data_IF_807854329985
#
_entry.id   IF_807854329985
#
_cell.length_a   1.000
_cell.length_b   1.000
_cell.length_c   1.000
_cell.angle_alpha   90.00
_cell.angle_beta   90.00
_cell.angle_gamma   90.00
#
_symmetry.space_group_name_H-M   'P 1'
#
loop_
_entity.id
_entity.type
_entity.pdbx_description
1 polymer ?
#
# COMPACT_ATOMS: atom_id res chain seq x y z
N UNK A 1 -5.10 -0.91 -14.61
CA UNK A 1 -4.36 -2.32 -14.89
C UNK A 1 -4.55 -3.35 -14.67
N UNK A 2 -3.78 -4.65 -14.26
CA UNK A 2 -3.69 -5.81 -13.86
C UNK A 2 -3.91 -5.51 -12.32
N UNK A 3 -3.33 -4.97 -12.04
CA UNK A 3 -3.36 -4.32 -10.61
C UNK A 3 -4.69 -3.90 -9.68
N UNK A 4 -5.50 -3.06 -10.64
CA UNK A 4 -6.60 -2.69 -10.21
C UNK A 4 -7.81 -3.47 -10.79
N UNK A 5 -8.03 -4.50 -11.71
CA UNK A 5 -8.66 -5.54 -12.05
C UNK A 5 -8.57 -6.70 -11.52
N UNK A 6 -7.24 -7.35 -10.76
CA UNK A 6 -7.66 -8.29 -10.16
C UNK A 6 -8.12 -8.54 -8.87
N UNK A 7 -8.32 -7.32 -7.72
CA UNK A 7 -8.79 -7.20 -6.61
C UNK A 7 -10.24 -7.06 -6.79
N UNK A 8 -10.40 -6.53 -8.07
CA UNK A 8 -12.10 -6.08 -8.14
C UNK A 8 -13.06 -6.87 -8.80
N UNK A 9 -12.11 -7.56 -9.94
CA UNK A 9 -12.81 -9.08 -9.96
C UNK A 9 -12.84 -9.76 -8.86
N UNK A 10 -12.13 -10.29 -7.77
CA UNK A 10 -12.35 -10.59 -6.49
C UNK A 10 -13.31 -9.85 -5.83
N UNK A 11 -13.57 -9.36 -5.59
CA UNK A 11 -14.24 -8.30 -4.68
C UNK A 11 -16.07 -7.86 -4.62
N UNK A 12 -15.74 -8.04 -6.14
CA UNK A 12 -17.15 -7.67 -6.98
C UNK A 12 -17.30 -7.83 -8.59
N UNK A 13 -17.29 -9.29 -8.58
CA UNK A 13 -17.05 -10.24 -9.48
C UNK A 13 -18.42 -10.14 -10.39
N UNK A 14 -19.44 -9.42 -9.89
CA UNK A 14 -20.60 -8.98 -11.07
C UNK A 14 -20.60 -7.51 -11.60
N UNK A 15 -19.24 -6.69 -11.37
CA UNK A 15 -19.21 -5.50 -11.63
C UNK A 15 -20.13 -4.53 -11.83
N UNK A 16 -21.07 -4.98 -10.64
CA UNK A 16 -22.28 -3.56 -10.63
C UNK A 16 -22.05 -2.14 -9.36
N UNK A 17 -20.77 -2.57 -9.57
CA UNK A 17 -20.88 -1.37 -8.51
C UNK A 17 -20.09 -0.11 -9.59
N UNK A 18 -20.22 1.36 -9.72
CA UNK A 18 -19.67 2.23 -10.54
C UNK A 18 -18.30 2.45 -10.08
N UNK A 19 -16.95 2.27 -10.88
CA UNK A 19 -15.73 2.58 -10.37
C UNK A 19 -14.70 3.95 -11.31
N UNK A 20 -14.39 4.74 -10.67
CA UNK A 20 -13.59 5.98 -11.21
C UNK A 20 -12.11 5.65 -10.67
N UNK A 21 -11.42 5.44 -12.19
CA UNK A 21 -9.92 4.98 -12.11
C UNK A 21 -9.16 6.51 -11.68
N UNK A 22 -8.20 6.60 -10.99
CA UNK A 22 -7.07 7.68 -10.75
C UNK A 22 -6.15 7.36 -10.92
N UNK A 23 -5.50 7.73 -11.87
CA UNK A 23 -3.77 7.71 -11.93
C UNK A 23 -3.18 8.48 -10.80
N UNK A 24 -1.76 7.57 -10.80
CA UNK A 24 -0.91 8.26 -9.96
C UNK A 24 -0.13 9.59 -10.41
N UNK A 25 0.75 10.05 -10.01
CA UNK A 25 1.70 11.27 -9.93
C UNK A 25 3.05 10.52 -10.77
N UNK A 26 3.68 10.35 -11.50
CA UNK A 26 4.62 9.37 -11.89
C UNK A 26 6.03 10.17 -10.94
N UNK A 27 6.20 11.37 -11.15
CA UNK A 27 7.62 12.16 -10.95
C UNK A 27 7.52 12.52 -9.73
N UNK A 28 6.34 11.74 -8.21
CA UNK A 28 6.40 12.28 -6.98
C UNK A 28 6.13 10.95 -6.09
N UNK A 29 6.79 11.81 -4.95
CA UNK A 29 6.94 10.85 -3.66
C UNK A 29 5.67 10.55 -2.85
N UNK A 30 6.41 9.91 -1.63
CA UNK A 30 4.95 9.43 -0.66
C UNK A 30 4.05 10.96 -0.52
N UNK A 31 4.76 12.17 0.03
CA UNK A 31 4.46 13.42 0.73
C UNK A 31 2.94 14.02 0.01
N UNK A 32 3.47 14.00 -1.85
CA UNK A 32 2.95 14.09 -2.19
C UNK A 32 1.01 13.25 -2.87
N UNK A 33 1.62 12.10 -2.76
CA UNK A 33 0.58 10.70 -2.56
C UNK A 33 -0.25 10.85 -0.92
N UNK A 34 0.41 11.27 -0.02
CA UNK A 34 -0.24 12.21 1.37
C UNK A 34 -1.59 13.11 0.64
N UNK A 35 -0.88 14.05 0.15
CA UNK A 35 -1.54 15.23 -0.47
C UNK A 35 -2.79 14.83 -0.87
N UNK A 36 -2.62 14.16 -2.34
CA UNK A 36 -3.51 13.26 -2.82
C UNK A 36 -4.93 12.62 -1.90
N UNK A 37 -4.43 11.48 -1.36
CA UNK A 37 -5.21 10.90 -0.24
C UNK A 37 -6.35 11.99 0.93
N UNK A 38 -5.43 12.78 1.18
CA UNK A 38 -6.03 14.02 1.96
C UNK A 38 -7.07 14.82 1.17
N UNK A 39 -6.54 15.21 0.10
CA UNK A 39 -7.76 15.80 -0.92
C UNK A 39 -8.81 14.87 -0.76
N UNK A 40 -8.76 13.66 -1.34
CA UNK A 40 -10.08 12.53 -1.25
C UNK A 40 -10.82 11.77 -0.41
N UNK A 41 -10.07 12.31 1.01
CA UNK A 41 -10.50 12.12 2.33
C UNK A 41 -12.65 12.31 2.66
N UNK A 42 -12.76 13.37 2.23
CA UNK A 42 -14.32 13.51 2.25
C UNK A 42 -15.45 12.74 1.78
N UNK A 43 -14.51 12.17 0.31
CA UNK A 43 -15.55 11.21 -0.43
C UNK A 43 -15.59 9.46 0.55
N UNK A 44 -15.30 9.21 1.80
CA UNK A 44 -15.30 8.56 2.64
C UNK A 44 -16.73 8.66 3.64
N UNK A 45 -16.85 9.96 3.91
CA UNK A 45 -18.46 10.11 4.59
C UNK A 45 -19.34 9.79 3.40
N UNK A 46 -19.24 10.37 2.30
CA UNK A 46 -20.25 10.14 1.03
C UNK A 46 -20.45 8.53 0.60
N UNK A 47 -19.93 7.68 1.26
CA UNK A 47 -19.97 5.98 1.08
C UNK A 47 -19.13 5.51 0.12
N UNK A 48 -18.29 6.43 -0.35
CA UNK A 48 -17.01 6.10 -1.45
C UNK A 48 -15.98 5.18 -1.39
N UNK A 49 -16.36 4.10 -1.48
CA UNK A 49 -14.67 2.76 -1.34
C UNK A 49 -13.25 3.54 -1.77
N UNK A 50 -12.65 4.04 -1.45
CA UNK A 50 -11.16 4.22 -1.79
C UNK A 50 -10.18 3.13 -1.38
N UNK A 51 -9.85 2.58 -2.66
CA UNK A 51 -9.31 1.11 -3.18
C UNK A 51 -7.66 1.66 -3.72
N UNK A 52 -6.87 1.35 -3.08
CA UNK A 52 -5.39 1.51 -3.69
C UNK A 52 -4.69 0.32 -3.24
N UNK A 53 -4.33 -0.12 -5.12
CA UNK A 53 -3.29 -0.86 -5.17
C UNK A 53 -2.33 -1.07 -5.71
N UNK A 54 -1.22 -2.15 -4.91
CA UNK A 54 0.53 -1.96 -5.22
C UNK A 54 1.12 -2.93 -4.49
N UNK A 55 2.26 -3.08 -4.32
CA UNK A 55 2.77 -3.95 -3.03
C UNK A 55 3.83 -3.36 -2.67
N UNK A 56 3.96 -3.75 -1.27
CA UNK A 56 4.88 -3.19 -0.11
C UNK A 56 6.18 -3.85 -0.76
N UNK A 57 6.66 -4.62 -1.17
CA UNK A 57 7.92 -4.86 -2.14
C UNK A 57 7.81 -4.88 -3.69
N UNK A 58 8.35 -4.39 -4.39
CA UNK A 58 8.38 -4.77 -6.07
C UNK A 58 9.34 -4.37 -6.62
N UNK A 59 10.81 -5.25 -6.64
CA UNK A 59 11.83 -5.44 -7.15
C UNK A 59 11.78 -6.62 -8.41
N UNK A 60 11.30 -6.20 -9.52
CA UNK A 60 11.03 -6.76 -10.75
C UNK A 60 12.77 -7.73 -11.71
N UNK A 61 13.89 -6.97 -10.95
CA UNK A 61 15.07 -7.43 -10.95
C UNK A 61 15.21 -8.52 -10.12
N UNK A 62 15.23 -8.70 -8.87
CA UNK A 62 15.45 -9.48 -7.94
C UNK A 62 14.36 -10.69 -8.42
N UNK A 63 13.16 -10.54 -8.61
CA UNK A 63 12.49 -11.62 -8.65
C UNK A 63 12.28 -12.65 -10.20
N UNK A 64 12.74 -11.60 -11.05
CA UNK A 64 13.58 -12.44 -12.45
C UNK A 64 14.64 -13.64 -12.37
N UNK A 65 15.39 -12.98 -11.33
CA UNK A 65 16.26 -14.08 -10.42
C UNK A 65 15.84 -14.99 -9.51
N UNK A 66 14.75 -14.86 -8.88
CA UNK A 66 14.69 -15.27 -7.63
C UNK A 66 14.04 -16.96 -8.40
N UNK A 67 14.44 -18.00 -7.68
CA UNK A 67 14.08 -18.72 -7.59
C UNK A 67 12.91 -19.27 -7.29
N UNK A 68 11.58 -19.42 -7.66
CA UNK A 68 10.44 -19.62 -7.45
C UNK A 68 10.38 -20.75 -6.98
N UNK A 69 11.00 -22.11 -7.23
CA UNK A 69 11.02 -23.01 -6.42
C UNK A 69 11.73 -23.15 -4.65
N UNK A 70 12.56 -22.48 -4.82
CA UNK A 70 13.58 -22.63 -3.10
C UNK A 70 11.93 -22.58 -2.42
N UNK A 71 11.03 -21.77 -2.29
CA UNK A 71 9.76 -21.57 -1.26
C UNK A 71 10.67 -20.34 0.00
N UNK A 72 11.73 -19.89 -0.46
CA UNK A 72 12.58 -19.33 0.54
C UNK A 72 11.98 -17.66 0.31
N UNK A 73 12.05 -16.73 1.82
CA UNK A 73 11.33 -15.58 1.44
C UNK A 73 13.14 -14.77 1.60
N UNK A 74 13.18 -14.17 0.38
CA UNK A 74 14.04 -13.02 1.11
C UNK A 74 14.73 -12.57 2.66
N UNK A 75 15.42 -12.17 2.94
CA UNK A 75 15.44 -11.78 3.87
C UNK A 75 15.37 -10.14 3.81
N UNK A 76 15.51 -8.95 3.06
CA UNK A 76 15.66 -8.01 2.84
C UNK A 76 13.83 -7.64 2.70
N UNK A 77 13.26 -8.91 2.08
CA UNK A 77 11.48 -8.54 1.98
C UNK A 77 10.67 -8.75 3.20
N UNK A 78 10.81 -9.80 3.69
CA UNK A 78 10.73 -9.62 5.50
C UNK A 78 10.78 -8.66 5.52
N UNK A 79 12.33 -8.15 6.12
CA UNK A 79 12.45 -7.26 7.46
C UNK A 79 11.86 -5.49 6.85
N UNK A 80 11.94 -5.53 5.04
CA UNK A 80 11.21 -4.13 4.73
C UNK A 80 9.43 -4.22 5.08
N UNK A 81 8.80 -5.50 4.94
CA UNK A 81 7.45 -5.40 4.55
C UNK A 81 7.30 -5.60 6.28
N UNK A 82 7.84 -6.06 7.21
CA UNK A 82 7.94 -5.97 8.88
C UNK A 82 7.79 -4.59 8.93
N UNK A 83 8.91 -3.66 8.70
CA UNK A 83 9.21 -2.38 9.33
C UNK A 83 7.63 -1.32 8.51
N UNK A 84 7.38 -1.92 7.70
CA UNK A 84 6.21 -1.15 7.13
C UNK A 84 5.30 -1.50 8.01
N UNK A 85 5.23 -2.25 8.05
CA UNK A 85 3.58 -3.09 9.06
C UNK A 85 3.58 -2.18 10.24
N UNK A 86 4.91 -1.99 10.69
CA UNK A 86 5.26 -1.71 12.01
C UNK A 86 5.25 -0.20 12.33
N UNK A 87 5.42 0.72 11.63
CA UNK A 87 4.65 1.69 10.88
C UNK A 87 3.83 2.73 10.86
N UNK A 88 2.82 1.29 10.21
CA UNK A 88 1.61 1.51 9.72
C UNK A 88 0.98 1.53 11.27
N UNK A 89 1.06 0.57 11.79
CA UNK A 89 0.24 0.01 12.79
C UNK A 89 0.76 1.10 13.75
N UNK A 90 1.77 1.63 14.27
CA UNK A 90 2.30 2.88 15.25
C UNK A 90 1.36 4.48 14.65
N UNK A 91 0.81 4.31 13.58
CA UNK A 91 0.42 6.09 12.63
C UNK A 91 1.64 6.78 12.70
N UNK A 92 3.01 5.87 12.20
CA UNK A 92 4.05 6.78 12.59
C UNK A 92 4.30 7.63 11.13
N UNK A 93 3.38 8.29 10.31
CA UNK A 93 3.60 9.20 9.21
C UNK A 93 4.62 9.80 9.01
N UNK A 94 5.44 10.40 9.44
CA UNK A 94 7.00 10.71 9.52
C UNK A 94 7.83 9.83 9.05
N UNK A 95 7.89 8.44 9.55
CA UNK A 95 8.68 7.65 9.10
C UNK A 95 8.34 7.06 7.90
N UNK A 96 6.94 6.88 7.60
CA UNK A 96 6.98 6.38 6.25
C UNK A 96 6.91 6.94 5.49
N UNK A 97 6.66 8.33 5.31
CA UNK A 97 6.91 9.35 4.28
C UNK A 97 8.41 9.35 3.78
N UNK A 98 9.62 9.18 4.90
CA UNK A 98 10.49 9.46 5.17
C UNK A 98 11.52 7.62 4.84
N UNK A 99 11.00 7.11 4.40
CA UNK A 99 10.92 5.42 4.19
C UNK A 99 12.58 4.95 3.55
N UNK A 100 12.47 6.01 2.29
CA UNK A 100 13.53 5.60 1.81
C UNK A 100 14.78 5.76 2.59
N UNK A 101 14.92 6.80 3.40
CA UNK A 101 16.30 6.94 4.09
C UNK A 101 16.12 5.87 5.72
N UNK A 102 14.59 5.72 5.89
CA UNK A 102 14.34 4.99 7.36
C UNK A 102 14.00 3.62 7.53
N UNK A 103 13.74 2.89 6.41
CA UNK A 103 13.82 1.84 6.11
C UNK A 103 14.68 0.62 5.88
N UNK A 104 15.07 -0.96 6.61
CA UNK A 104 15.71 -1.06 6.09
C UNK A 104 15.40 -1.75 4.07
N UNK A 105 16.72 -1.52 3.83
CA UNK A 105 16.67 -2.36 2.45
C UNK A 105 15.87 -1.38 1.33
N UNK A 106 15.49 0.19 1.67
CA UNK A 106 14.38 0.64 1.05
C UNK A 106 14.63 0.80 -0.76
N UNK A 107 15.51 1.07 -0.65
CA UNK A 107 16.29 1.03 -1.84
C UNK A 107 16.22 -0.14 -3.27
N UNK A 108 16.35 -1.49 -2.45
CA UNK A 108 16.26 -2.57 -3.07
C UNK A 108 15.07 -2.83 -3.17
N UNK A 109 14.10 -3.09 -2.25
CA UNK A 109 12.40 -3.11 -2.02
C UNK A 109 12.06 -2.59 -3.29
N UNK A 110 12.45 -1.13 -3.71
CA UNK A 110 11.79 -0.50 -4.27
C UNK A 110 12.30 0.39 -5.10
N UNK A 111 13.45 -0.43 -6.03
CA UNK A 111 14.38 0.96 -7.34
C UNK A 111 13.49 1.62 -7.73
N UNK A 112 12.44 2.11 -8.03
CA UNK A 112 11.10 2.89 -8.07
C UNK A 112 10.08 2.93 -7.31
N UNK A 113 9.41 4.05 -7.17
CA UNK A 113 8.66 4.07 -5.70
C UNK A 113 6.65 3.54 -6.28
N UNK A 114 7.27 3.24 -7.13
CA UNK A 114 5.53 3.73 -8.21
C UNK A 114 4.62 2.48 -7.34
N UNK A 115 4.59 1.64 -7.58
CA UNK A 115 4.18 0.32 -6.28
C UNK A 115 3.95 0.38 -5.09
N UNK A 116 4.82 1.05 -4.25
CA UNK A 116 4.24 1.58 -2.56
C UNK A 116 3.53 2.65 -3.15
N UNK A 117 3.88 4.22 -4.03
CA UNK A 117 2.75 5.11 -3.79
C UNK A 117 1.71 4.69 -3.53
N UNK A 118 1.16 3.81 -4.06
CA UNK A 118 -1.08 3.96 -3.74
C UNK A 118 -0.84 4.40 -2.13
N UNK A 119 -0.15 3.24 -1.28
CA UNK A 119 -0.24 2.83 -0.31
C UNK A 119 -0.34 4.35 0.79
N UNK A 120 0.21 5.45 0.21
CA UNK A 120 0.53 6.66 1.11
C UNK A 120 -1.14 7.27 0.95
N UNK A 121 -1.63 7.06 -0.52
CA UNK A 121 -3.02 7.30 -1.19
C UNK A 121 -4.18 6.83 0.33
N UNK A 122 -4.13 5.85 0.63
CA UNK A 122 -5.33 4.93 1.10
C UNK A 122 -4.77 5.67 2.63
N UNK A 123 -3.28 5.69 2.91
CA UNK A 123 -3.07 5.62 4.42
C UNK A 123 -3.92 7.59 4.86
N UNK A 124 -3.93 8.30 4.14
CA UNK A 124 -4.00 9.73 4.36
C UNK A 124 -5.72 9.74 4.04
N UNK A 125 -5.82 9.48 3.11
CA UNK A 125 -8.01 9.39 2.83
C UNK A 125 -8.51 8.78 4.17
N UNK A 126 -7.91 7.87 5.04
CA UNK A 126 -8.07 7.32 6.04
C UNK A 126 -8.12 8.59 7.44
N UNK A 127 -7.35 9.35 7.25
CA UNK A 127 -7.36 10.35 8.55
C UNK A 127 -6.28 9.95 9.39
N UNK A 128 -5.51 11.21 10.24
CA UNK A 128 -5.05 11.08 11.36
C UNK A 128 -6.00 9.96 12.52
N UNK A 129 -5.22 9.17 12.94
CA UNK A 129 -5.35 8.29 14.27
C UNK A 129 -6.28 7.46 13.46
N UNK A 130 -6.02 7.22 12.38
CA UNK A 130 -6.90 6.03 11.43
C UNK A 130 -6.69 4.50 12.36
N UNK A 131 -7.54 3.24 11.91
CA UNK A 131 -7.13 2.09 12.92
C UNK A 131 -7.18 1.06 11.93
N UNK A 132 -5.31 0.47 11.46
CA UNK A 132 -4.79 -0.29 10.95
C UNK A 132 -5.28 -1.66 10.98
N UNK A 133 -5.77 -2.18 9.81
CA UNK A 133 -5.77 -3.57 10.37
C UNK A 133 -5.02 -4.63 8.94
N UNK A 134 -4.40 -5.31 8.80
CA UNK A 134 -3.45 -5.89 7.74
C UNK A 134 -4.43 -7.26 7.96
N UNK A 135 -4.92 -7.05 6.83
CA UNK A 135 -5.95 -8.42 6.36
C UNK A 135 -5.21 -9.56 6.22
N UNK A 136 -4.13 -9.29 5.42
CA UNK A 136 -2.88 -10.73 4.88
C UNK A 136 -1.60 -9.86 5.05
N UNK A 137 -0.73 -10.70 4.98
CA UNK A 137 0.83 -10.84 5.01
C UNK A 137 1.26 -11.92 4.49
N UNK A 138 2.42 -11.55 3.15
CA UNK A 138 2.65 -12.69 2.10
C UNK A 138 3.53 -12.20 1.65
N UNK A 139 4.69 -12.93 1.23
CA UNK A 139 6.01 -12.74 0.27
C UNK A 139 5.51 -14.07 -0.78
N UNK A 140 5.09 -13.44 -1.91
CA UNK A 140 5.37 -14.20 -3.33
C UNK A 140 6.52 -14.18 -3.92
N UNK A 141 6.77 -15.09 -4.71
CA UNK A 141 8.20 -15.85 -5.84
C UNK A 141 9.45 -15.27 -4.29
N UNK A 142 9.47 -15.22 -3.40
CA UNK A 142 10.08 -15.09 -1.76
C UNK A 142 10.51 -13.33 -2.06
N UNK A 143 10.00 -12.30 -2.87
CA UNK A 143 10.35 -10.87 -3.24
C UNK A 143 9.33 -10.20 -3.15
N UNK A 144 8.42 -10.37 -3.39
CA UNK A 144 7.15 -9.74 -3.41
C UNK A 144 5.99 -9.90 -2.47
N UNK A 145 6.32 -9.19 -1.55
CA UNK A 145 5.42 -8.68 -0.69
C UNK A 145 4.02 -8.23 -0.94
N UNK A 146 3.01 -9.00 -0.83
CA UNK A 146 1.51 -8.96 -1.25
C UNK A 146 0.46 -8.35 -0.15
N UNK A 147 0.83 -7.81 0.97
CA UNK A 147 -0.06 -7.76 2.34
C UNK A 147 -1.20 -6.74 1.93
N UNK A 148 -2.16 -6.81 2.31
CA UNK A 148 -3.03 -6.18 2.13
C UNK A 148 -3.83 -5.61 3.15
N UNK A 149 -4.37 -4.14 3.35
CA UNK A 149 -4.68 -3.69 4.68
C UNK A 149 -5.87 -2.43 4.48
N UNK A 150 -7.03 -2.65 5.78
CA UNK A 150 -8.03 -1.95 5.87
C UNK A 150 -7.57 -0.71 6.89
N UNK A 151 -8.01 0.51 6.70
CA UNK A 151 -7.86 1.46 6.95
C UNK A 151 -8.93 2.49 7.33
N UNK A 152 -9.77 2.19 8.80
CA UNK A 152 -10.74 2.81 9.25
C UNK A 152 -10.51 4.30 10.19
N UNK A 153 -11.41 5.07 9.46
CA UNK A 153 -10.98 6.79 10.30
C UNK A 153 -11.27 6.13 11.58
N UNK A 154 -10.45 7.26 12.33
CA UNK A 154 -11.06 7.85 13.46
C UNK A 154 -12.29 7.62 13.43
N UNK A 155 -13.44 7.08 14.14
CA UNK A 155 -14.83 7.41 14.51
C UNK A 155 -14.43 8.89 15.42
N UNK A 156 -15.08 10.11 14.00
CA UNK A 156 -14.96 11.18 15.41
C UNK A 156 -16.09 10.99 16.33
N UNK A 157 -15.84 11.50 17.86
CA UNK A 157 -16.48 11.21 18.99
C UNK A 157 -17.77 12.16 18.45
N UNK A 158 -19.02 12.10 17.83
CA UNK A 158 -19.60 12.75 17.42
C UNK A 158 -20.92 11.85 17.04
N UNK A 159 -21.68 11.35 17.31
CA UNK A 159 -23.09 11.16 18.02
C UNK A 159 -23.57 10.25 18.87
#
# INVERSE_FOLDING_TARGET
DHGAWTPLCLMYPAADIPLVPLSLLGDSGPEEHFRIGRALAPLLADGVLLLASGNITHNLADWRHSPAASGQESLYAGEFAEWMAQRIAAGDRAALVDYRRQAPHAARAHPSEEHLLPLFVALAAAGDGYRPHRLYAGIEAGVLAMDSYAFWPATGDGQ
#
